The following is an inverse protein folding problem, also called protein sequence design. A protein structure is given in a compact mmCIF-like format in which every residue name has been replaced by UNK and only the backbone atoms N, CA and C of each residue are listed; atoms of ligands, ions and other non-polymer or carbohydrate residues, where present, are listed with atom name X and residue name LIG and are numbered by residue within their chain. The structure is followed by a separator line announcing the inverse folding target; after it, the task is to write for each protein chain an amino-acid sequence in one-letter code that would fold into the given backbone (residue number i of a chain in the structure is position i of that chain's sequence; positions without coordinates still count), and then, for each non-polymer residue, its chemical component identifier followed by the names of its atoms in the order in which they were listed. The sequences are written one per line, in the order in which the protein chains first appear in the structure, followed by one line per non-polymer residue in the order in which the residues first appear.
data_IF_368579154239
#
_entry.id   IF_368579154239
#
_cell.length_a   1.000
_cell.length_b   1.000
_cell.length_c   1.000
_cell.angle_alpha   90.00
_cell.angle_beta   90.00
_cell.angle_gamma   90.00
#
_symmetry.space_group_name_H-M   'P 1'
#
loop_
_entity.id
_entity.type
_entity.pdbx_description
1 polymer ?
#
# COMPACT_ATOMS: atom_id res chain seq x y z
N UNK A 1 15.90 1.76 -13.20
CA UNK A 1 15.12 2.66 -11.91
C UNK A 1 14.29 0.89 -11.01
N UNK A 2 14.76 1.40 -9.85
CA UNK A 2 14.44 0.04 -8.66
C UNK A 2 13.13 0.10 -8.07
N UNK A 3 12.33 -0.72 -7.77
CA UNK A 3 10.95 -0.65 -7.61
C UNK A 3 11.05 -1.69 -5.84
N UNK A 4 10.65 -1.80 -4.98
CA UNK A 4 10.32 -2.04 -3.86
C UNK A 4 9.16 -2.63 -3.72
N UNK A 5 8.66 -3.90 -3.83
CA UNK A 5 7.51 -4.78 -3.63
C UNK A 5 6.63 -5.04 -2.80
N UNK A 6 5.61 -4.46 -2.03
CA UNK A 6 5.45 -4.55 -1.03
C UNK A 6 3.82 -5.95 -1.03
N UNK A 7 3.80 -6.49 0.15
CA UNK A 7 2.32 -7.77 0.30
C UNK A 7 1.68 -7.06 1.27
N UNK A 8 0.42 -6.84 1.12
CA UNK A 8 -0.40 -5.93 2.31
C UNK A 8 -1.29 -7.51 2.53
N UNK A 9 -1.19 -7.94 3.62
CA UNK A 9 -1.73 -9.41 4.39
C UNK A 9 -3.52 -8.53 4.91
N UNK A 10 -3.76 -7.60 5.33
CA UNK A 10 -5.11 -6.87 5.68
C UNK A 10 -4.82 -5.19 5.71
N UNK A 11 -5.35 -4.87 5.09
CA UNK A 11 -5.92 -3.22 4.59
C UNK A 11 -6.82 -2.57 5.87
N UNK A 12 -7.67 -3.36 7.09
CA UNK A 12 -8.29 -3.63 8.27
C UNK A 12 -7.77 -3.29 9.06
N UNK A 13 -6.70 -4.40 9.28
CA UNK A 13 -5.77 -4.39 10.54
C UNK A 13 -4.49 -3.15 10.74
N UNK A 14 -4.15 -2.73 9.42
CA UNK A 14 -3.36 -1.88 9.31
C UNK A 14 -4.11 -0.19 9.45
N UNK A 15 -5.03 -0.48 9.34
CA UNK A 15 -6.14 0.32 9.63
C UNK A 15 -6.43 1.01 11.07
N UNK A 16 -7.35 -0.35 11.55
CA UNK A 16 -7.20 -0.50 12.71
C UNK A 16 -6.17 -0.13 13.78
N UNK A 17 -4.58 -0.48 13.74
CA UNK A 17 -3.84 -0.01 14.62
C UNK A 17 -3.40 1.68 14.25
N UNK A 18 -3.27 1.86 12.95
CA UNK A 18 -3.07 3.50 12.68
C UNK A 18 -3.74 4.37 13.60
N UNK A 19 -5.50 3.84 13.77
CA UNK A 19 -6.77 4.87 14.44
C UNK A 19 -6.41 4.78 15.54
N UNK A 20 -5.85 3.48 16.14
CA UNK A 20 -5.62 2.70 17.68
C UNK A 20 -4.44 4.64 18.04
N UNK A 21 -3.44 4.23 17.17
CA UNK A 21 -2.71 5.23 17.36
C UNK A 21 -2.83 6.94 17.23
N UNK A 22 -3.64 7.04 16.15
CA UNK A 22 -4.17 8.29 15.93
C UNK A 22 -5.03 8.66 17.54
N UNK A 23 -5.55 7.43 18.32
CA UNK A 23 -6.64 7.71 19.01
C UNK A 23 -5.49 8.22 20.23
N UNK A 24 -4.76 7.33 20.58
CA UNK A 24 -3.59 7.34 22.10
C UNK A 24 -2.91 8.87 21.84
N UNK A 25 -2.21 9.19 20.64
CA UNK A 25 -1.51 10.57 19.99
C UNK A 25 -2.55 11.57 20.68
N UNK A 26 -3.77 11.80 20.69
CA UNK A 26 -4.78 12.82 20.83
C UNK A 26 -4.81 13.00 22.62
N UNK A 27 -4.16 11.83 23.27
CA UNK A 27 -5.15 12.03 24.61
C UNK A 27 -3.30 11.81 25.78
N UNK A 28 -2.06 11.84 24.73
CA UNK A 28 -0.88 11.89 25.09
C UNK A 28 -0.16 13.27 24.99
N UNK A 29 0.64 12.88 25.60
CA UNK A 29 1.57 14.26 26.15
C UNK A 29 2.87 13.77 25.82
N UNK A 30 3.10 12.55 25.65
CA UNK A 30 4.08 12.20 25.68
C UNK A 30 4.54 12.13 23.91
N UNK A 31 6.26 11.37 23.46
CA UNK A 31 6.22 11.16 21.93
C UNK A 31 5.09 11.03 21.21
N UNK A 32 4.61 11.22 19.66
CA UNK A 32 3.70 10.25 19.50
C UNK A 32 4.22 9.24 18.74
N UNK A 33 3.39 8.07 18.71
CA UNK A 33 3.45 7.12 18.44
C UNK A 33 3.43 7.02 16.70
N UNK A 34 4.17 6.48 15.73
CA UNK A 34 4.39 6.56 14.07
C UNK A 34 2.96 5.02 13.84
N UNK A 35 2.16 4.92 13.24
CA UNK A 35 1.69 3.73 12.53
C UNK A 35 2.43 3.38 11.81
N UNK A 36 2.59 1.33 12.13
CA UNK A 36 3.41 0.23 11.04
C UNK A 36 3.51 0.94 9.79
N UNK A 37 2.61 1.14 8.83
CA UNK A 37 2.15 1.41 7.75
C UNK A 37 3.25 2.31 7.28
N UNK A 38 3.05 3.71 8.42
CA UNK A 38 3.54 4.90 8.07
C UNK A 38 5.41 4.63 8.45
N UNK A 39 5.74 3.72 8.95
CA UNK A 39 7.40 3.41 9.05
C UNK A 39 7.80 2.76 8.02
N UNK A 40 7.30 1.53 7.36
CA UNK A 40 7.69 0.75 6.18
C UNK A 40 7.29 1.27 5.19
N UNK A 41 6.88 2.83 5.27
CA UNK A 41 7.31 3.45 4.20
C UNK A 41 8.12 4.54 4.04
N UNK A 42 8.26 4.73 5.11
CA UNK A 42 9.02 6.47 5.55
C UNK A 42 10.73 6.85 4.38
N UNK A 43 10.83 5.69 4.40
CA UNK A 43 12.09 5.39 3.44
C UNK A 43 11.58 5.33 1.67
N UNK A 44 10.99 5.21 1.62
CA UNK A 44 10.34 4.91 -0.05
C UNK A 44 10.01 6.52 -0.52
N UNK A 45 10.68 6.43 -1.58
CA UNK A 45 10.99 8.02 -2.53
C UNK A 45 10.57 7.43 -3.86
N UNK A 46 9.19 8.15 -3.97
CA UNK A 46 8.57 8.02 -4.90
C UNK A 46 6.47 7.51 -4.89
N UNK A 47 5.98 7.54 -5.74
CA UNK A 47 4.50 7.61 -5.53
C UNK A 47 4.51 6.13 -5.14
N UNK A 48 3.61 5.72 -3.93
CA UNK A 48 3.24 4.20 -3.77
C UNK A 48 1.59 4.28 -4.26
N UNK A 49 1.55 3.00 -5.31
CA UNK A 49 0.47 2.14 -5.87
C UNK A 49 -0.15 0.92 -5.29
N UNK A 50 -0.92 1.02 -4.75
CA UNK A 50 -1.91 0.65 -4.43
C UNK A 50 -2.92 -0.51 -5.32
N UNK A 51 -3.36 -1.79 -5.50
CA UNK A 51 -3.89 -2.47 -6.22
C UNK A 51 -5.00 -3.39 -5.70
N UNK A 52 -6.08 -3.78 -5.70
CA UNK A 52 -6.70 -4.64 -4.70
C UNK A 52 -8.49 -5.38 -5.46
N UNK A 53 -8.68 -6.10 -6.13
CA UNK A 53 -9.83 -7.28 -6.28
C UNK A 53 -10.95 -6.38 -5.45
N UNK A 54 -10.30 -5.37 -3.99
CA UNK A 54 -11.68 -5.35 -3.51
C UNK A 54 -11.66 -3.81 -4.10
N UNK A 55 -12.91 -3.02 -4.25
CA UNK A 55 -13.38 -1.37 -4.46
C UNK A 55 -12.84 -0.64 -3.63
N UNK A 56 -11.89 0.04 -4.40
CA UNK A 56 -11.42 1.62 -4.01
C UNK A 56 -10.79 2.27 -2.82
N UNK A 57 -12.25 2.07 -1.75
CA UNK A 57 -12.49 2.29 -0.56
C UNK A 57 -11.90 1.94 0.12
N UNK A 58 -11.58 0.43 -0.12
CA UNK A 58 -10.48 -0.73 0.89
C UNK A 58 -9.39 -0.46 0.87
N UNK A 59 -8.47 -0.32 -0.02
CA UNK A 59 -7.50 0.40 -0.06
C UNK A 59 -7.02 1.63 -0.04
N UNK A 60 -8.09 2.68 0.01
CA UNK A 60 -7.72 4.01 0.48
C UNK A 60 -8.18 3.79 1.88
N UNK A 61 -8.57 3.54 3.02
CA UNK A 61 -8.81 3.32 4.25
C UNK A 61 -7.60 3.64 4.96
N UNK A 62 -6.28 3.32 3.88
CA UNK A 62 -4.95 3.80 4.59
C UNK A 62 -4.55 5.32 4.17
N UNK A 63 -5.00 5.83 3.59
CA UNK A 63 -4.31 7.16 2.70
C UNK A 63 -3.85 8.06 4.05
N UNK A 64 -4.64 8.03 4.89
CA UNK A 64 -3.99 9.09 6.08
C UNK A 64 -2.60 8.82 6.49
N UNK A 65 -2.60 7.64 6.50
CA UNK A 65 -0.46 7.12 7.16
C UNK A 65 0.30 6.60 6.03
N UNK A 66 -0.28 6.95 4.82
CA UNK A 66 1.01 6.66 3.96
C UNK A 66 1.62 8.08 3.70
N UNK A 67 2.60 8.14 3.62
CA UNK A 67 4.11 9.13 3.40
C UNK A 67 3.95 9.27 1.61
N UNK A 68 3.54 10.76 1.74
CA UNK A 68 3.68 11.31 0.19
C UNK A 68 2.48 10.91 -0.50
N UNK A 69 2.64 10.60 -2.21
CA UNK A 69 2.03 10.46 -2.85
C UNK A 69 1.40 9.17 -3.17
N UNK A 70 0.06 8.76 -2.55
CA UNK A 70 -0.88 7.58 -2.99
C UNK A 70 -1.56 7.53 -4.23
N UNK A 71 -1.79 6.16 -4.91
CA UNK A 71 -2.86 6.02 -6.05
C UNK A 71 -3.52 4.57 -5.89
N UNK A 72 -4.87 5.07 -5.80
CA UNK A 72 -5.24 3.38 -5.73
C UNK A 72 -6.29 3.13 -6.86
N UNK A 73 -5.81 1.46 -7.85
CA UNK A 73 -6.14 1.33 -8.75
C UNK A 73 -7.12 0.25 -8.50
N UNK A 74 -8.25 0.28 -8.93
CA UNK A 74 -9.64 -0.59 -8.96
C UNK A 74 -10.17 -0.44 -10.67
N UNK A 75 -10.56 -1.83 -11.23
CA UNK A 75 -10.85 -3.14 -10.40
C UNK A 75 -9.25 -3.65 -11.98
N UNK A 76 -8.56 -4.41 -10.86
CA UNK A 76 -7.37 -5.08 -11.06
C UNK A 76 -6.75 -6.31 -10.45
N UNK A 77 -7.54 -7.86 -10.96
CA UNK A 77 -6.60 -8.84 -10.50
C UNK A 77 -5.43 -9.02 -11.37
N UNK A 78 -3.62 -8.52 -10.86
CA UNK A 78 -2.56 -8.28 -11.42
C UNK A 78 -1.90 -6.78 -11.04
N UNK A 79 -1.17 -6.70 -10.38
CA UNK A 79 -0.13 -5.71 -10.20
C UNK A 79 0.46 -5.37 -11.54
N UNK A 80 -0.05 -4.26 -12.86
CA UNK A 80 1.11 -4.30 -13.69
C UNK A 80 1.24 -2.55 -14.30
N UNK A 81 2.77 -2.19 -14.02
CA UNK A 81 1.99 -1.16 -15.25
C UNK A 81 3.95 -1.33 -15.84
N UNK A 82 3.05 -0.85 -17.08
CA UNK A 82 3.58 -1.02 -18.49
C UNK A 82 4.78 0.29 -18.78
N UNK A 83 5.43 -0.77 -19.64
CA UNK A 83 6.51 0.58 -20.21
C UNK A 83 6.81 -0.62 -21.33
N UNK A 84 6.55 -0.41 -22.65
CA UNK A 84 6.94 -1.57 -23.45
C UNK A 84 8.40 -1.18 -23.99
N UNK A 85 9.21 -2.32 -24.27
CA UNK A 85 10.28 -2.61 -24.93
C UNK A 85 10.73 -4.00 -25.04
N UNK A 86 10.66 -4.74 -26.16
CA UNK A 86 10.64 -5.96 -26.17
C UNK A 86 11.72 -7.04 -25.83
N UNK A 87 11.10 -8.31 -25.93
CA UNK A 87 11.50 -9.41 -25.42
C UNK A 87 11.28 -10.31 -24.03
N UNK A 88 11.13 -10.68 -24.06
CA UNK A 88 10.89 -11.71 -22.86
C UNK A 88 10.17 -11.34 -21.54
N UNK A 89 8.93 -11.64 -21.38
CA UNK A 89 8.05 -12.28 -21.03
C UNK A 89 6.85 -13.17 -21.04
N UNK A 90 7.58 -14.50 -20.82
CA UNK A 90 7.04 -15.73 -20.95
C UNK A 90 6.95 -16.44 -20.26
N UNK A 91 5.85 -16.91 -20.22
CA UNK A 91 5.49 -17.88 -19.35
C UNK A 91 5.46 -18.21 -17.86
N UNK A 92 4.64 -17.12 -17.08
CA UNK A 92 4.45 -17.89 -15.78
C UNK A 92 3.17 -17.38 -15.10
N UNK A 93 1.63 -17.11 -15.93
CA UNK A 93 0.29 -16.81 -16.05
C UNK A 93 -0.62 -18.12 -16.35
N UNK A 94 -0.32 -19.41 -15.91
CA UNK A 94 -1.02 -20.06 -16.16
C UNK A 94 -1.55 -21.32 -15.17
N UNK A 95 -1.79 -20.57 -13.93
CA UNK A 95 -2.56 -21.76 -12.85
C UNK A 95 -2.63 -20.64 -11.57
N UNK A 96 -4.26 -20.69 -12.09
CA UNK A 96 -5.10 -20.86 -10.72
C UNK A 96 -6.31 -19.99 -11.15
N UNK A 97 -7.48 -21.25 -11.70
CA UNK A 97 -8.63 -21.54 -11.85
C UNK A 97 -8.81 -22.29 -10.52
#
# INVERSE_FOLDING_TARGET
MKSSIWSVTSFNELTREAQAIDRENRFSLASPKVPYITQCLADTKGPVIATTDYMRNYAEQVRKYIPGRYEVLVPMVLVVQIHALHSEISLKWMQIM
#
